data_IF_995904880271
#
_entry.id   IF_995904880271
#
_cell.length_a   1.000
_cell.length_b   1.000
_cell.length_c   1.000
_cell.angle_alpha   90.00
_cell.angle_beta   90.00
_cell.angle_gamma   90.00
#
_symmetry.space_group_name_H-M   'P 1'
#
loop_
_entity.id
_entity.type
_entity.pdbx_description
1 polymer ?
#
# COMPACT_ATOMS: atom_id res chain seq x y z
N UNK A 1 51.74 -13.04 -14.83
CA UNK A 1 50.63 -12.03 -15.20
C UNK A 1 49.18 -12.34 -15.18
N UNK A 2 48.68 -13.92 -15.47
CA UNK A 2 47.38 -14.30 -15.50
C UNK A 2 46.53 -14.16 -14.21
N UNK A 3 47.03 -14.65 -13.19
CA UNK A 3 46.18 -13.93 -11.69
C UNK A 3 45.70 -12.81 -11.64
N UNK A 4 46.38 -11.79 -11.97
CA UNK A 4 46.09 -10.18 -11.64
C UNK A 4 45.34 -9.73 -12.77
N UNK A 5 45.08 -10.38 -14.30
CA UNK A 5 43.75 -10.27 -14.65
C UNK A 5 42.65 -10.51 -14.00
N UNK A 6 42.78 -11.83 -13.45
CA UNK A 6 41.29 -12.59 -13.05
C UNK A 6 40.96 -11.89 -11.82
N UNK A 7 41.80 -11.46 -10.68
CA UNK A 7 41.62 -10.68 -10.08
C UNK A 7 40.65 -9.18 -10.13
N UNK A 8 41.58 -8.48 -11.57
CA UNK A 8 40.62 -7.66 -11.84
C UNK A 8 39.67 -7.74 -12.48
N UNK A 9 39.46 -8.84 -13.47
CA UNK A 9 37.99 -8.63 -13.80
C UNK A 9 36.48 -9.54 -12.67
N UNK A 10 37.65 -10.08 -11.33
CA UNK A 10 36.28 -10.36 -10.53
C UNK A 10 35.99 -9.01 -9.45
N UNK A 11 36.80 -8.42 -10.07
CA UNK A 11 36.41 -6.90 -8.91
C UNK A 11 35.87 -5.84 -10.03
N UNK A 12 36.11 -6.23 -11.33
CA UNK A 12 35.22 -5.43 -12.20
C UNK A 12 33.34 -6.36 -12.15
N UNK A 13 33.06 -7.32 -12.11
CA UNK A 13 32.26 -7.51 -11.81
C UNK A 13 31.32 -7.51 -10.70
N UNK A 14 32.11 -7.32 -9.61
CA UNK A 14 31.95 -6.96 -8.20
C UNK A 14 31.61 -5.29 -8.30
N UNK A 15 32.02 -4.74 -8.86
CA UNK A 15 31.65 -3.20 -9.09
C UNK A 15 30.63 -2.66 -10.58
N UNK A 16 30.51 -3.38 -11.43
CA UNK A 16 29.35 -3.22 -12.53
C UNK A 16 28.34 -3.46 -11.76
N UNK A 17 27.56 -2.19 -11.44
CA UNK A 17 26.49 -2.01 -10.68
C UNK A 17 25.49 -2.84 -11.77
N UNK A 18 25.07 -3.62 -11.25
CA UNK A 18 23.87 -3.97 -11.87
C UNK A 18 23.00 -3.30 -12.07
N UNK A 19 22.59 -3.22 -13.59
CA UNK A 19 21.69 -2.33 -14.24
C UNK A 19 20.65 -2.60 -13.46
N UNK A 20 19.51 -2.47 -12.29
CA UNK A 20 18.61 -3.14 -11.54
C UNK A 20 17.72 -3.11 -12.38
N UNK A 21 17.55 -3.97 -13.18
CA UNK A 21 15.63 -4.28 -13.74
C UNK A 21 15.50 -4.54 -12.13
N UNK A 22 13.91 -4.09 -11.77
CA UNK A 22 13.38 -3.97 -11.17
C UNK A 22 13.15 -5.72 -10.92
N UNK A 23 13.26 -6.19 -10.20
CA UNK A 23 13.19 -7.58 -10.07
C UNK A 23 11.80 -7.88 -9.42
N UNK A 24 11.00 -8.42 -9.57
CA UNK A 24 9.70 -8.97 -9.02
C UNK A 24 9.95 -9.83 -7.44
N UNK A 25 9.45 -9.62 -6.45
CA UNK A 25 9.61 -10.82 -5.46
C UNK A 25 9.22 -11.85 -6.03
N UNK A 26 9.66 -13.12 -5.25
CA UNK A 26 9.47 -14.20 -6.14
C UNK A 26 7.81 -14.73 -5.51
N UNK A 27 7.24 -13.89 -5.12
CA UNK A 27 5.47 -14.01 -4.88
C UNK A 27 4.99 -13.65 -5.68
N UNK A 28 5.33 -12.42 -6.52
CA UNK A 28 4.59 -11.38 -7.43
C UNK A 28 4.33 -12.44 -9.10
N UNK A 29 3.20 -13.33 -8.34
CA UNK A 29 2.91 -13.95 -9.47
C UNK A 29 0.80 -14.01 -9.67
N UNK A 30 0.71 -14.72 -10.54
CA UNK A 30 -0.56 -14.72 -11.07
C UNK A 30 -1.33 -15.34 -9.99
N UNK A 31 -2.50 -14.84 -9.59
CA UNK A 31 -3.81 -15.07 -8.20
C UNK A 31 -2.91 -14.81 -7.26
N UNK A 32 -1.87 -14.12 -6.68
CA UNK A 32 -1.35 -13.66 -5.28
C UNK A 32 -2.35 -12.56 -5.09
N UNK A 33 -2.52 -12.13 -3.69
CA UNK A 33 -3.59 -11.45 -3.21
C UNK A 33 -3.17 -10.73 -1.85
N UNK A 34 -3.52 -9.84 -1.53
CA UNK A 34 -3.18 -9.04 -0.53
C UNK A 34 -4.46 -8.79 0.32
N UNK A 35 -5.17 -8.86 1.49
CA UNK A 35 -6.47 -7.92 1.98
C UNK A 35 -5.96 -7.51 3.14
N UNK A 36 -6.25 -5.91 3.45
CA UNK A 36 -6.21 -5.40 4.44
C UNK A 36 -7.66 -5.11 5.00
N UNK A 37 -7.31 -5.09 6.55
CA UNK A 37 -8.79 -4.56 6.90
C UNK A 37 -8.76 -3.18 8.16
N UNK A 38 -9.64 -2.59 8.13
CA UNK A 38 -10.25 -1.78 8.98
C UNK A 38 -11.53 -2.05 9.77
N UNK A 39 -11.36 -2.68 11.26
CA UNK A 39 -12.44 -3.35 11.93
C UNK A 39 -13.29 -2.13 12.69
N UNK A 40 -14.30 -2.06 13.03
CA UNK A 40 -15.13 -1.44 13.67
C UNK A 40 -14.44 -1.77 15.40
N UNK A 41 -14.98 -0.68 16.28
CA UNK A 41 -14.64 -0.41 17.52
C UNK A 41 -15.65 -1.27 18.13
N UNK A 42 -15.59 -1.84 19.25
CA UNK A 42 -16.64 -3.04 20.26
C UNK A 42 -17.18 -2.63 21.72
N UNK A 43 -16.25 -1.80 21.92
CA UNK A 43 -16.45 -1.11 23.47
C UNK A 43 -16.15 0.27 22.98
N UNK A 44 -15.10 1.01 24.14
CA UNK A 44 -14.76 2.43 24.10
C UNK A 44 -14.92 3.46 22.64
N UNK A 45 -14.97 2.20 21.77
CA UNK A 45 -15.35 2.87 19.81
C UNK A 45 -16.21 2.20 19.27
N UNK A 46 -17.49 1.75 20.00
CA UNK A 46 -18.47 1.38 19.46
C UNK A 46 -19.41 2.49 18.71
N UNK A 47 -19.87 2.24 17.71
CA UNK A 47 -20.23 3.59 16.40
C UNK A 47 -19.79 4.27 15.98
N UNK A 48 -18.18 4.37 16.01
CA UNK A 48 -17.57 5.75 15.46
C UNK A 48 -17.38 5.03 14.19
N UNK A 49 -18.17 6.22 13.88
CA UNK A 49 -17.22 5.87 12.06
C UNK A 49 -15.91 5.92 11.42
N UNK A 50 -15.33 5.27 10.39
CA UNK A 50 -14.95 5.60 9.28
C UNK A 50 -15.01 6.99 8.02
N UNK A 51 -14.59 7.70 7.88
CA UNK A 51 -15.16 8.45 6.57
C UNK A 51 -14.19 8.37 5.25
N UNK A 52 -15.12 8.12 4.16
CA UNK A 52 -14.57 8.09 2.81
C UNK A 52 -14.62 9.21 1.93
N UNK A 53 -14.34 9.77 0.92
CA UNK A 53 -14.15 11.26 0.18
C UNK A 53 -14.58 10.29 -0.92
N UNK A 54 -14.88 10.57 -2.09
CA UNK A 54 -15.30 10.04 -3.20
C UNK A 54 -15.96 10.98 -4.33
N UNK A 55 -15.03 10.95 -5.44
CA UNK A 55 -15.72 11.29 -7.01
C UNK A 55 -16.76 10.36 -7.66
N UNK A 56 -18.02 10.71 -7.52
CA UNK A 56 -18.66 9.70 -8.53
C UNK A 56 -18.26 9.78 -10.08
N UNK A 57 -17.71 10.67 -10.50
CA UNK A 57 -17.53 10.77 -11.98
C UNK A 57 -16.03 10.26 -12.28
N UNK A 58 -15.45 9.62 -11.44
CA UNK A 58 -14.48 9.03 -11.17
C UNK A 58 -14.34 7.28 -11.46
N UNK A 59 -16.05 6.71 -10.82
CA UNK A 59 -16.33 5.58 -10.69
C UNK A 59 -15.88 5.01 -12.37
N UNK A 60 -15.30 3.89 -12.78
CA UNK A 60 -15.75 2.89 -13.47
C UNK A 60 -17.50 2.87 -14.04
N UNK A 61 -18.03 2.58 -15.15
CA UNK A 61 -19.26 2.36 -15.05
C UNK A 61 -19.55 0.89 -14.58
N UNK A 62 -18.84 -0.15 -14.25
CA UNK A 62 -19.03 -0.96 -13.42
C UNK A 62 -19.33 -0.78 -12.19
N UNK A 63 -18.25 0.33 -11.46
CA UNK A 63 -18.35 0.44 -10.40
C UNK A 63 -19.84 1.53 -9.75
N UNK A 64 -19.71 2.37 -10.54
CA UNK A 64 -21.04 3.38 -10.69
C UNK A 64 -22.38 2.47 -10.87
N UNK A 65 -22.20 1.84 -11.68
CA UNK A 65 -23.74 0.43 -11.63
C UNK A 65 -23.67 -0.19 -10.48
N UNK A 66 -22.98 -0.54 -9.94
CA UNK A 66 -23.12 -1.14 -8.43
C UNK A 66 -23.19 -0.72 -7.45
N UNK A 67 -22.83 1.09 -7.10
CA UNK A 67 -23.78 2.10 -6.54
C UNK A 67 -24.38 2.61 -6.76
N UNK A 68 -25.14 3.07 -7.75
CA UNK A 68 -26.02 3.23 -7.74
C UNK A 68 -27.48 1.52 -7.82
N UNK A 69 -27.10 0.42 -7.96
CA UNK A 69 -28.29 -0.45 -7.88
C UNK A 69 -28.21 -0.65 -6.28
N UNK A 70 -27.09 -0.27 -5.36
CA UNK A 70 -27.26 -0.48 -3.88
C UNK A 70 -27.99 0.96 -3.49
N UNK A 71 -27.90 2.24 -4.07
CA UNK A 71 -29.05 2.99 -3.68
C UNK A 71 -30.67 2.88 -3.80
N UNK A 72 -30.29 2.20 -4.97
CA UNK A 72 -31.77 1.65 -5.58
C UNK A 72 -32.64 0.99 -4.88
N UNK A 73 -32.05 0.10 -4.61
CA UNK A 73 -32.64 -1.16 -3.28
C UNK A 73 -32.47 -0.34 -1.82
N UNK A 74 -32.28 0.89 -1.62
CA UNK A 74 -32.25 1.75 -0.32
C UNK A 74 -33.62 1.90 0.08
N UNK A 75 -33.14 2.66 1.31
CA UNK A 75 -34.88 3.95 1.64
C UNK A 75 -34.58 4.60 0.73
N UNK A 76 -36.21 5.22 1.01
CA UNK A 76 -36.28 6.71 -0.11
C UNK A 76 -35.25 7.90 0.11
N UNK A 77 -34.45 8.23 1.03
CA UNK A 77 -33.31 8.33 1.43
C UNK A 77 -32.14 8.38 0.17
N UNK A 78 -31.86 7.23 0.33
CA UNK A 78 -31.15 6.55 -1.29
C UNK A 78 -31.42 6.87 -2.58
N UNK A 79 -32.48 6.84 -2.46
CA UNK A 79 -33.28 6.96 -4.04
C UNK A 79 -33.16 8.77 -4.28
N UNK A 80 -32.98 9.55 -3.11
CA UNK A 80 -32.98 10.62 -3.71
C UNK A 80 -31.48 11.39 -4.03
N UNK A 81 -30.53 10.18 -3.65
CA UNK A 81 -29.14 10.44 -4.01
C UNK A 81 -28.72 9.95 -5.12
N UNK A 82 -29.50 8.62 -5.28
CA UNK A 82 -29.05 8.32 -6.96
C UNK A 82 -29.67 9.11 -7.67
N UNK A 83 -30.77 10.00 -7.76
CA UNK A 83 -31.47 10.89 -8.33
C UNK A 83 -30.27 12.01 -8.53
N UNK A 84 -29.87 12.36 -7.74
CA UNK A 84 -28.63 13.39 -7.58
C UNK A 84 -27.45 13.10 -8.56
N UNK A 85 -27.09 11.70 -8.13
CA UNK A 85 -25.88 11.46 -8.74
C UNK A 85 -26.22 11.17 -10.41
N UNK A 86 -27.48 10.49 -10.84
CA UNK A 86 -27.90 10.80 -12.08
C UNK A 86 -28.07 11.90 -12.97
N UNK A 87 -28.89 12.87 -12.03
CA UNK A 87 -29.39 14.19 -12.86
C UNK A 87 -28.35 15.18 -12.47
N UNK A 88 -27.28 15.04 -11.76
CA UNK A 88 -26.53 16.56 -11.71
C UNK A 88 -25.37 16.59 -12.67
N UNK A 89 -25.52 15.22 -13.53
CA UNK A 89 -24.13 14.94 -14.50
C UNK A 89 -22.98 15.31 -13.03
N UNK A 90 -21.56 16.17 -13.51
CA UNK A 90 -20.49 16.13 -13.12
C UNK A 90 -20.68 17.25 -12.30
N UNK A 91 -21.67 17.85 -11.89
CA UNK A 91 -21.80 18.84 -11.08
C UNK A 91 -21.50 18.81 -9.61
N UNK A 92 -21.75 17.76 -8.88
CA UNK A 92 -20.83 17.13 -7.66
C UNK A 92 -19.80 15.97 -7.31
N UNK A 93 -18.56 16.67 -7.69
CA UNK A 93 -17.76 16.11 -7.81
C UNK A 93 -17.04 15.41 -6.43
N UNK A 94 -17.60 15.81 -5.09
CA UNK A 94 -16.92 15.27 -3.58
C UNK A 94 -18.50 15.22 -2.78
N UNK A 95 -18.64 13.63 -2.51
CA UNK A 95 -19.26 12.81 -1.37
C UNK A 95 -18.61 11.88 -0.87
N UNK A 96 -18.72 12.45 0.42
CA UNK A 96 -18.45 11.68 1.91
C UNK A 96 -19.66 10.73 2.11
N UNK A 97 -18.85 9.50 2.73
CA UNK A 97 -19.59 8.10 2.87
C UNK A 97 -19.03 7.97 4.54
N UNK A 98 -20.14 8.01 5.29
CA UNK A 98 -19.10 7.28 6.55
C UNK A 98 -19.35 5.81 6.64
N UNK A 99 -18.79 5.22 7.28
CA UNK A 99 -18.81 3.58 7.53
C UNK A 99 -18.74 2.87 8.80
N UNK A 100 -19.54 2.34 9.26
CA UNK A 100 -19.74 1.87 10.46
C UNK A 100 -19.26 0.49 10.77
N UNK A 101 -19.45 -0.86 9.61
CA UNK A 101 -18.82 -1.79 9.45
C UNK A 101 -17.13 -1.59 9.09
N UNK A 102 -16.75 -3.40 9.33
CA UNK A 102 -15.75 -3.73 8.44
C UNK A 102 -15.64 -3.01 6.97
N UNK A 103 -14.24 -2.88 6.81
CA UNK A 103 -13.67 -1.88 5.35
C UNK A 103 -12.48 -3.09 5.19
N UNK A 104 -13.22 -3.80 4.20
CA UNK A 104 -11.51 -4.26 3.49
C UNK A 104 -11.23 -3.92 2.26
N UNK A 105 -9.98 -3.37 2.25
CA UNK A 105 -9.45 -3.39 0.76
C UNK A 105 -8.11 -4.81 0.00
N UNK A 106 -8.67 -5.08 -0.91
CA UNK A 106 -7.87 -6.26 -1.69
C UNK A 106 -7.12 -6.03 -2.91
N UNK A 107 -5.90 -5.70 -2.79
CA UNK A 107 -5.43 -6.22 -4.20
C UNK A 107 -5.09 -7.51 -4.69
N UNK A 108 -5.33 -7.88 -6.08
CA UNK A 108 -5.04 -9.27 -6.78
C UNK A 108 -4.01 -8.90 -7.91
N UNK A 109 -3.39 -9.84 -8.28
CA UNK A 109 -2.39 -9.68 -9.36
C UNK A 109 -2.42 -10.76 -10.48
N UNK A 110 -3.07 -9.96 -11.64
CA UNK A 110 -3.63 -10.67 -12.34
C UNK A 110 -2.45 -10.49 -13.97
N UNK A 111 -2.78 -11.33 -15.09
CA UNK A 111 -1.75 -10.98 -16.05
C UNK A 111 -0.22 -10.65 -15.88
N UNK A 112 0.26 -11.04 -14.94
CA UNK A 112 1.63 -10.71 -14.57
C UNK A 112 2.51 -11.52 -15.70
N UNK A 113 3.39 -10.85 -16.27
CA UNK A 113 4.67 -11.14 -17.22
C UNK A 113 5.73 -10.16 -16.68
N UNK A 114 7.03 -10.57 -17.77
CA UNK A 114 8.22 -9.91 -17.32
C UNK A 114 8.34 -8.63 -17.03
N UNK A 115 7.41 -7.62 -17.86
CA UNK A 115 7.19 -6.32 -18.11
C UNK A 115 5.90 -5.41 -17.51
N UNK A 116 4.89 -6.19 -17.35
CA UNK A 116 3.71 -5.85 -16.72
C UNK A 116 3.09 -6.54 -15.60
N UNK A 117 1.92 -6.07 -15.27
CA UNK A 117 0.96 -6.57 -14.31
C UNK A 117 -0.13 -5.94 -13.91
N UNK A 118 -1.05 -6.37 -14.01
CA UNK A 118 -2.50 -5.88 -13.81
C UNK A 118 -2.89 -6.03 -12.01
N UNK A 119 -3.47 -5.15 -11.60
CA UNK A 119 -3.47 -4.76 -10.25
C UNK A 119 -5.11 -4.55 -10.20
N UNK A 120 -5.96 -5.68 -9.64
CA UNK A 120 -7.09 -5.82 -9.67
C UNK A 120 -7.47 -5.21 -7.91
N UNK A 121 -8.03 -4.13 -7.89
CA UNK A 121 -8.28 -3.53 -6.37
C UNK A 121 -9.57 -3.38 -6.27
N UNK A 122 -10.24 -4.23 -5.15
CA UNK A 122 -11.63 -4.56 -4.62
C UNK A 122 -11.33 -3.83 -3.27
N UNK A 123 -12.65 -3.25 -3.03
CA UNK A 123 -13.07 -2.17 -1.88
C UNK A 123 -14.02 -2.79 -1.51
N UNK A 124 -14.31 -3.34 -0.04
CA UNK A 124 -15.58 -3.85 0.15
C UNK A 124 -15.94 -2.79 1.40
N UNK A 125 -17.07 -2.04 1.66
CA UNK A 125 -17.24 -1.75 2.58
C UNK A 125 -18.66 -2.08 2.81
N UNK A 126 -18.97 -2.54 4.34
CA UNK A 126 -19.59 -2.59 4.97
C UNK A 126 -20.23 -2.01 6.20
N UNK A 127 -21.93 -1.40 6.40
CA UNK A 127 -22.85 -0.72 7.08
C UNK A 127 -22.27 0.36 6.92
N UNK A 128 -22.65 1.10 6.09
CA UNK A 128 -22.25 2.41 5.26
C UNK A 128 -23.19 3.43 4.97
N UNK A 129 -23.03 5.08 5.16
CA UNK A 129 -24.36 6.05 5.19
C UNK A 129 -23.57 6.93 4.48
N UNK A 130 -23.93 6.98 2.61
CA UNK A 130 -23.45 7.96 1.85
C UNK A 130 -24.37 9.28 2.15
N UNK A 131 -25.78 9.53 2.82
CA UNK A 131 -26.13 10.49 3.32
C UNK A 131 -27.16 9.86 4.53
N UNK A 132 -27.67 11.53 5.20
CA UNK A 132 -28.09 11.10 5.87
C UNK A 132 -29.55 10.16 6.00
N UNK A 133 -30.14 9.51 7.20
CA UNK A 133 -31.14 8.29 6.61
C UNK A 133 -30.82 7.81 5.59
N UNK A 134 -29.53 7.10 4.95
CA UNK A 134 -29.52 6.44 3.99
C UNK A 134 -28.24 5.29 4.39
N UNK A 135 -28.90 3.79 4.84
CA UNK A 135 -28.33 3.16 5.40
C UNK A 135 -27.94 1.89 4.65
N UNK A 136 -26.80 1.78 4.33
CA UNK A 136 -26.69 0.65 3.49
C UNK A 136 -25.82 -0.10 3.90
N UNK A 137 -26.07 -1.89 3.81
CA UNK A 137 -25.70 -3.03 4.42
C UNK A 137 -23.79 -3.27 4.02
N UNK A 138 -23.78 -3.32 2.73
CA UNK A 138 -22.72 -3.30 1.75
C UNK A 138 -21.99 -3.04 0.58
N UNK A 139 -21.03 -2.38 0.19
CA UNK A 139 -20.83 -1.73 -1.12
C UNK A 139 -19.51 -2.69 -1.28
N UNK A 140 -19.73 -3.12 -2.38
CA UNK A 140 -18.38 -3.58 -3.07
C UNK A 140 -17.40 -2.91 -4.30
N UNK A 141 -16.75 -2.06 -4.84
CA UNK A 141 -16.03 -1.16 -5.74
C UNK A 141 -14.89 -2.66 -6.36
N UNK A 142 -14.75 -1.97 -7.28
CA UNK A 142 -13.79 -2.96 -8.59
C UNK A 142 -12.95 -2.18 -9.18
N UNK A 143 -11.37 -1.95 -9.17
CA UNK A 143 -10.75 -1.35 -10.01
C UNK A 143 -9.75 -2.21 -10.43
N UNK A 144 -9.02 -1.43 -11.63
CA UNK A 144 -7.93 -1.86 -12.40
C UNK A 144 -6.50 -0.87 -12.33
N UNK A 145 -5.28 -1.02 -12.05
CA UNK A 145 -4.40 -1.10 -12.63
C UNK A 145 -3.66 -1.31 -13.08
N UNK A 146 -3.00 -0.89 -14.05
CA UNK A 146 -1.58 -1.35 -15.09
C UNK A 146 -0.17 -1.13 -14.67
N UNK A 147 0.69 -1.93 -13.79
CA UNK A 147 1.42 -1.98 -13.32
C UNK A 147 2.90 -2.51 -14.55
N UNK A 148 3.71 -1.50 -14.34
CA UNK A 148 5.02 -1.49 -15.27
C UNK A 148 5.85 -2.05 -14.17
N UNK A 149 6.11 -3.24 -14.65
CA UNK A 149 7.19 -4.09 -13.65
C UNK A 149 8.63 -3.45 -13.65
N UNK A 150 8.83 -3.12 -15.33
CA UNK A 150 9.97 -2.48 -15.29
C UNK A 150 10.68 -1.26 -14.10
N UNK A 151 9.76 -0.60 -14.31
CA UNK A 151 10.09 0.20 -13.47
C UNK A 151 9.61 0.81 -11.92
N UNK A 152 8.56 -0.48 -11.84
CA UNK A 152 7.58 -0.50 -10.51
C UNK A 152 6.48 0.51 -10.36
N UNK A 153 6.04 1.19 -10.93
CA UNK A 153 5.00 2.45 -11.51
C UNK A 153 3.84 1.88 -12.23
N UNK A 154 2.33 2.95 -11.38
CA UNK A 154 1.13 2.25 -12.48
C UNK A 154 1.19 3.56 -13.26
N UNK A 155 0.40 3.27 -14.21
CA UNK A 155 0.50 4.33 -15.02
C UNK A 155 -1.26 3.93 -15.25
N UNK A 156 -1.75 5.41 -15.82
CA UNK A 156 -2.96 5.43 -15.85
C UNK A 156 -3.09 6.44 -17.49
N UNK A 157 -3.67 5.96 -18.53
CA UNK A 157 -3.84 6.06 -19.83
C UNK A 157 -2.67 6.75 -20.40
N UNK A 158 -1.20 6.46 -19.82
CA UNK A 158 0.22 6.85 -20.24
C UNK A 158 0.49 7.68 -19.39
N UNK A 159 0.07 8.48 -18.32
CA UNK A 159 0.17 8.65 -17.23
C UNK A 159 0.62 8.38 -16.07
N UNK A 160 2.15 8.31 -15.61
CA UNK A 160 2.53 7.47 -14.58
C UNK A 160 1.97 8.53 -13.21
N UNK A 161 1.17 7.47 -12.40
CA UNK A 161 0.59 8.13 -11.37
C UNK A 161 0.79 7.73 -10.01
N UNK A 162 1.78 6.75 -9.77
CA UNK A 162 2.24 5.89 -8.45
C UNK A 162 2.93 4.54 -8.20
N UNK A 163 3.04 4.84 -7.23
CA UNK A 163 4.04 2.81 -6.89
C UNK A 163 3.09 2.36 -6.05
N UNK A 164 2.88 1.36 -5.90
CA UNK A 164 2.12 -0.01 -5.41
C UNK A 164 2.05 0.73 -3.75
N UNK A 165 1.34 0.55 -2.74
CA UNK A 165 1.42 0.76 -1.70
C UNK A 165 1.20 -0.47 -1.04
N UNK A 166 1.03 -1.60 -1.24
CA UNK A 166 1.02 -2.92 -0.70
C UNK A 166 2.25 -3.89 -0.42
N UNK A 167 3.33 -3.07 -1.70
CA UNK A 167 4.58 -3.97 -1.45
C UNK A 167 5.55 -3.01 -2.06
N UNK A 168 6.65 -3.11 -1.35
CA UNK A 168 8.22 -2.45 -1.70
C UNK A 168 8.84 -3.72 -2.06
N UNK A 169 10.17 -3.40 -3.18
CA UNK A 169 11.33 -4.10 -3.20
C UNK A 169 12.26 -3.52 -1.65
N UNK A 170 12.42 -4.74 -0.84
CA UNK A 170 13.68 -4.70 0.12
C UNK A 170 15.00 -4.53 -0.08
N UNK A 171 14.78 -4.97 -1.35
CA UNK A 171 16.91 -4.61 -1.79
C UNK A 171 16.82 -3.48 -2.73
N UNK A 172 15.56 -2.61 -3.22
CA UNK A 172 15.54 -1.41 -3.76
C UNK A 172 14.59 -0.72 -3.26
N UNK A 173 14.71 -0.11 -1.88
CA UNK A 173 14.16 0.77 -1.30
C UNK A 173 13.84 1.77 -2.56
N UNK A 174 12.55 2.60 -2.08
CA UNK A 174 12.56 3.99 -2.66
C UNK A 174 13.21 4.97 -2.06
N UNK A 175 13.75 5.88 -3.02
CA UNK A 175 14.38 6.95 -3.02
C UNK A 175 13.71 8.39 -2.16
N UNK A 176 14.04 9.18 -1.52
CA UNK A 176 13.75 10.19 -1.18
C UNK A 176 13.40 11.06 -2.67
N UNK A 177 12.12 11.99 -2.70
CA UNK A 177 11.68 12.61 -3.82
C UNK A 177 10.88 11.73 -4.47
N UNK A 178 11.24 10.03 -4.13
CA UNK A 178 10.17 9.11 -5.55
C UNK A 178 9.06 9.21 -5.35
N UNK A 179 8.37 9.19 -6.11
CA UNK A 179 6.48 9.45 -6.45
C UNK A 179 6.04 8.22 -6.01
N UNK A 180 5.38 8.35 -4.77
CA UNK A 180 4.68 7.46 -4.55
C UNK A 180 2.89 7.83 -4.66
N UNK A 181 2.41 8.58 -5.12
CA UNK A 181 1.31 8.84 -5.80
C UNK A 181 1.31 10.73 -6.45
N UNK A 182 1.04 10.63 -7.54
CA UNK A 182 0.36 11.88 -8.23
C UNK A 182 -0.92 12.52 -8.43
N UNK A 183 -1.13 13.26 -6.84
CA UNK A 183 -2.02 13.63 -6.34
C UNK A 183 -2.70 14.56 -7.13
N UNK A 184 -1.69 15.22 -7.84
CA UNK A 184 -1.92 16.70 -8.68
C UNK A 184 -2.69 16.53 -10.14
N UNK A 185 -3.26 15.08 -10.24
CA UNK A 185 -4.06 14.37 -11.14
C UNK A 185 -5.82 14.91 -10.50
N UNK A 186 -5.86 15.63 -9.49
CA UNK A 186 -6.88 15.87 -8.98
C UNK A 186 -7.14 17.20 -9.24
N UNK A 187 -6.29 17.88 -9.72
CA UNK A 187 -6.43 19.66 -10.51
C UNK A 187 -7.52 19.48 -11.54
N UNK A 188 -7.85 18.07 -11.99
CA UNK A 188 -8.89 18.26 -13.46
C UNK A 188 -10.31 18.12 -12.77
N UNK A 189 -10.23 17.51 -11.43
CA UNK A 189 -11.50 17.97 -10.94
C UNK A 189 -11.87 19.11 -10.54
N UNK A 190 -11.24 20.19 -10.12
CA UNK A 190 -11.28 21.40 -9.67
C UNK A 190 -10.71 21.48 -8.10
N UNK A 191 -10.05 20.74 -7.78
CA UNK A 191 -9.19 20.73 -6.73
C UNK A 191 -8.09 21.70 -6.92
N UNK A 192 -7.93 22.71 -5.87
CA UNK A 192 -6.97 23.61 -6.02
C UNK A 192 -5.73 23.61 -5.70
N UNK A 193 -5.70 23.45 -4.28
CA UNK A 193 -3.96 23.10 -4.25
C UNK A 193 -4.23 21.60 -3.57
N UNK A 194 -3.55 20.87 -4.53
CA UNK A 194 -2.97 19.93 -4.47
C UNK A 194 -1.43 19.69 -5.05
N UNK A 195 -0.24 19.33 -4.11
CA UNK A 195 0.78 18.64 -4.79
C UNK A 195 0.96 17.08 -4.63
N UNK A 196 2.33 16.69 -5.05
CA UNK A 196 2.39 15.11 -5.52
C UNK A 196 2.66 14.88 -4.46
N UNK A 197 2.15 13.64 -3.78
CA UNK A 197 2.99 12.32 -2.67
C UNK A 197 4.33 11.97 -3.23
N UNK A 198 5.25 12.50 -2.64
CA UNK A 198 6.77 12.01 -2.64
C UNK A 198 7.43 11.29 -1.53
N UNK A 199 8.25 10.71 -1.52
CA UNK A 199 8.89 9.94 -0.32
C UNK A 199 9.76 11.02 0.22
N UNK A 200 8.99 11.08 1.37
CA UNK A 200 10.30 12.32 2.60
C UNK A 200 11.06 11.33 3.55
N UNK A 201 10.73 9.85 3.84
CA UNK A 201 11.20 9.48 4.45
C UNK A 201 11.04 7.54 4.57
N UNK A 202 12.54 6.85 4.84
CA UNK A 202 12.39 5.42 5.09
C UNK A 202 13.29 5.36 6.08
N UNK A 203 12.88 4.30 6.76
CA UNK A 203 12.80 4.15 8.48
C UNK A 203 12.79 2.19 8.09
N UNK A 204 13.83 2.21 9.49
CA UNK A 204 14.15 0.72 9.92
C UNK A 204 13.38 0.88 11.10
N UNK A 205 12.27 0.22 11.87
CA UNK A 205 11.67 0.20 12.82
C UNK A 205 12.08 -0.91 13.30
N UNK A 206 13.08 -0.66 14.48
CA UNK A 206 13.34 -1.73 15.41
C UNK A 206 13.01 -2.56 16.53
N UNK A 207 11.86 -1.39 17.34
CA UNK A 207 11.53 -1.15 18.78
C UNK A 207 10.55 -1.83 19.02
N UNK A 208 9.49 -2.53 18.37
CA UNK A 208 8.56 -3.10 18.70
C UNK A 208 7.55 -4.12 17.76
N UNK A 209 7.09 -4.99 18.47
CA UNK A 209 6.51 -6.36 17.42
C UNK A 209 5.15 -5.78 16.77
N UNK A 210 5.09 -5.76 15.79
CA UNK A 210 3.49 -5.67 15.37
C UNK A 210 2.70 -6.38 14.82
N UNK A 211 1.43 -6.49 15.26
CA UNK A 211 0.63 -7.72 15.45
C UNK A 211 -0.34 -7.22 14.05
N UNK A 212 -0.96 -8.33 13.40
CA UNK A 212 -2.11 -8.38 12.41
C UNK A 212 -2.82 -8.84 12.37
N UNK A 213 -3.51 -9.68 11.92
CA UNK A 213 -4.59 -10.74 11.45
C UNK A 213 -4.10 -12.14 11.35
N UNK A 214 -2.72 -11.89 10.32
CA UNK A 214 -2.13 -12.95 9.68
C UNK A 214 -1.28 -13.70 10.99
N UNK A 215 -0.21 -12.56 11.02
CA UNK A 215 0.42 -12.77 12.05
C UNK A 215 0.67 -11.37 12.72
N UNK A 216 2.15 -12.14 14.19
CA UNK A 216 3.14 -10.60 14.74
C UNK A 216 4.26 -10.48 14.07
N UNK A 217 4.55 -9.65 13.23
CA UNK A 217 5.93 -9.30 12.63
C UNK A 217 6.87 -8.51 13.90
N UNK A 218 8.06 -8.88 13.44
CA UNK A 218 9.22 -8.75 14.35
C UNK A 218 9.77 -7.90 13.64
N UNK A 219 10.52 -7.72 14.41
CA UNK A 219 11.61 -5.99 13.95
C UNK A 219 12.92 -6.51 12.91
N UNK A 220 13.55 -5.81 12.21
CA UNK A 220 13.07 -4.76 11.93
C UNK A 220 12.17 -4.63 10.46
N UNK A 221 11.30 -3.81 10.98
CA UNK A 221 10.09 -3.69 9.59
C UNK A 221 10.63 -2.32 8.79
N UNK A 222 10.07 -2.03 7.26
CA UNK A 222 10.40 -0.91 6.60
C UNK A 222 9.65 0.54 6.95
N UNK A 223 9.63 1.51 7.30
CA UNK A 223 8.54 2.13 7.29
C UNK A 223 9.08 2.95 6.28
N UNK A 224 7.80 3.25 5.13
CA UNK A 224 8.28 4.89 4.26
C UNK A 224 7.10 5.40 4.35
N UNK A 225 7.36 6.99 4.59
CA UNK A 225 6.69 7.93 4.69
C UNK A 225 6.56 8.85 3.48
N UNK A 226 5.16 9.69 3.23
CA UNK A 226 5.35 10.74 2.25
C UNK A 226 5.67 11.46 3.21
N UNK A 227 5.77 12.74 2.02
CA UNK A 227 5.43 14.72 2.60
C UNK A 227 4.13 14.52 2.59
N UNK A 228 3.37 15.72 3.47
CA UNK A 228 1.86 16.07 3.41
C UNK A 228 1.68 17.00 2.76
N UNK A 229 0.80 17.13 1.58
CA UNK A 229 0.24 18.11 0.99
C UNK A 229 -0.96 18.33 0.78
N UNK A 230 -0.92 19.52 1.47
CA UNK A 230 -3.04 20.08 1.44
C UNK A 230 -3.28 19.94 0.33
N UNK A 231 -5.04 19.67 0.45
CA UNK A 231 -6.06 19.31 -0.46
C UNK A 231 -7.23 20.85 0.00
N UNK A 232 -7.26 21.19 -1.43
CA UNK A 232 -8.42 22.36 -1.20
C UNK A 232 -9.77 21.87 -2.40
N UNK A 233 -11.05 21.74 -2.14
CA UNK A 233 -11.76 21.80 -2.96
C UNK A 233 -13.10 22.64 -2.29
N UNK A 234 -13.31 23.56 -3.47
CA UNK A 234 -14.35 24.64 -2.77
C UNK A 234 -15.45 24.86 -4.29
N UNK A 235 -15.47 24.34 -4.97
CA UNK A 235 -16.44 24.95 -6.33
C UNK A 235 -18.28 24.24 -5.75
N UNK A 236 -17.83 22.90 -5.13
CA UNK A 236 -19.37 22.54 -5.42
C UNK A 236 -19.41 21.75 -4.02
N UNK A 237 -19.16 22.57 -2.79
CA UNK A 237 -18.09 21.25 -1.94
C UNK A 237 -17.54 21.92 -0.96
N UNK A 238 -17.21 21.96 0.31
CA UNK A 238 -16.01 22.32 0.77
C UNK A 238 -15.02 20.68 1.23
N UNK A 239 -14.08 20.63 1.04
CA UNK A 239 -12.37 20.03 1.77
C UNK A 239 -11.59 20.62 1.74
N UNK A 240 -11.40 21.05 3.03
CA UNK A 240 -9.99 21.50 3.39
C UNK A 240 -9.25 20.48 4.04
N UNK A 241 -7.92 20.11 3.61
CA UNK A 241 -7.50 18.74 5.09
C UNK A 241 -6.09 19.13 4.01
N UNK A 242 -5.08 18.51 4.41
CA UNK A 242 -3.57 17.24 4.30
C UNK A 242 -4.57 15.98 3.67
N UNK A 243 -3.61 15.45 3.06
CA UNK A 243 -3.20 14.02 2.22
C UNK A 243 -1.81 13.49 2.25
N UNK A 244 -1.22 12.54 3.07
CA UNK A 244 0.01 11.80 3.28
C UNK A 244 -0.38 9.83 3.09
N UNK A 245 0.54 9.88 3.20
CA UNK A 245 0.88 8.19 3.21
C UNK A 245 1.83 7.90 4.10
N UNK A 246 1.73 6.62 4.64
CA UNK A 246 2.57 6.13 5.72
C UNK A 246 2.13 4.78 5.69
N UNK A 247 3.13 4.02 5.61
CA UNK A 247 3.18 2.58 5.15
C UNK A 247 4.39 1.36 5.85
N UNK A 248 3.99 0.23 6.42
CA UNK A 248 5.05 -0.39 7.17
C UNK A 248 5.41 -1.45 6.59
N UNK A 249 6.36 -2.11 5.86
CA UNK A 249 6.43 -3.56 5.56
C UNK A 249 7.20 -4.50 6.29
N UNK A 250 7.31 -5.56 5.56
CA UNK A 250 8.11 -6.97 6.06
C UNK A 250 9.70 -6.97 5.17
N UNK A 251 10.18 -6.75 6.29
CA UNK A 251 11.74 -6.72 5.50
C UNK A 251 12.16 -7.98 4.50
N UNK A 252 11.31 -9.39 4.65
CA UNK A 252 11.71 -10.63 4.02
C UNK A 252 10.83 -10.76 2.57
N UNK A 253 9.91 -10.06 3.19
CA UNK A 253 8.86 -10.51 1.52
C UNK A 253 8.33 -9.21 1.31
N UNK A 254 9.10 -7.66 1.77
CA UNK A 254 8.24 -6.45 0.91
C UNK A 254 6.95 -6.37 1.13
N UNK A 255 5.94 -7.13 1.63
CA UNK A 255 4.65 -6.65 1.85
C UNK A 255 4.57 -5.84 3.04
N UNK A 256 3.46 -5.33 2.70
CA UNK A 256 2.71 -4.19 3.80
C UNK A 256 2.67 -5.08 4.71
N UNK A 257 2.37 -4.41 6.26
CA UNK A 257 1.98 -5.01 7.27
C UNK A 257 1.01 -4.19 7.66
N UNK A 258 1.26 -2.86 7.23
CA UNK A 258 0.36 -1.81 7.33
C UNK A 258 0.29 -0.75 6.35
N UNK A 259 -0.72 -0.10 5.70
CA UNK A 259 -1.00 0.76 5.10
C UNK A 259 -2.01 1.75 5.34
N UNK A 260 -1.25 3.00 5.93
CA UNK A 260 -2.01 4.48 6.47
C UNK A 260 -1.85 5.43 5.83
N UNK A 261 -2.56 6.49 6.33
CA UNK A 261 -2.59 8.02 5.75
C UNK A 261 -2.99 7.67 3.94
N UNK A 262 -4.66 7.85 3.61
CA UNK A 262 -4.88 8.09 2.19
C UNK A 262 -4.43 9.58 1.69
N UNK A 263 -4.58 9.79 0.66
CA UNK A 263 -4.54 8.53 -0.65
C UNK A 263 -3.69 7.73 -1.23
N UNK A 264 -3.50 6.59 -1.64
CA UNK A 264 -3.38 5.86 -2.14
C UNK A 264 -3.42 5.17 -3.55
N UNK A 265 -2.47 5.32 -5.03
CA UNK A 265 -2.42 5.31 -6.27
C UNK A 265 -3.85 3.78 -6.72
N UNK A 266 -4.05 2.85 -5.54
CA UNK A 266 -5.31 1.99 -5.69
C UNK A 266 -6.47 2.75 -5.61
N UNK A 267 -6.50 3.32 -4.42
CA UNK A 267 -7.86 4.01 -4.05
C UNK A 267 -8.52 4.88 -5.41
N UNK A 268 -7.74 5.77 -5.95
CA UNK A 268 -7.81 6.93 -6.92
C UNK A 268 -8.47 5.96 -8.05
N UNK A 269 -8.69 4.49 -8.43
CA UNK A 269 -9.37 4.15 -9.51
C UNK A 269 -11.06 3.57 -9.36
N UNK A 270 -10.59 3.33 -7.69
CA UNK A 270 -12.27 3.24 -7.11
C UNK A 270 -12.88 4.77 -6.70
N UNK A 271 -12.11 5.85 -7.40
CA UNK A 271 -13.25 7.56 -7.13
C UNK A 271 -12.73 7.91 -6.00
N UNK A 272 -12.04 7.39 -5.01
CA UNK A 272 -12.02 7.52 -3.46
C UNK A 272 -10.62 8.40 -3.54
N UNK A 273 -10.72 9.88 -3.43
CA UNK A 273 -10.00 10.88 -3.18
C UNK A 273 -8.89 11.06 -1.73
N UNK A 274 -9.77 10.98 -0.86
CA UNK A 274 -9.15 11.08 1.09
C UNK A 274 -10.47 9.87 1.31
N UNK A 275 -9.73 9.79 2.57
CA UNK A 275 -10.49 9.10 3.95
C UNK A 275 -9.80 9.55 4.81
N UNK A 276 -10.63 9.53 6.21
CA UNK A 276 -10.72 9.73 7.37
C UNK A 276 -10.62 8.08 7.84
N UNK A 277 -9.55 7.33 8.19
CA UNK A 277 -9.43 6.02 8.63
C UNK A 277 -8.88 5.65 9.75
N UNK A 278 -9.34 5.02 10.48
CA UNK A 278 -9.18 4.77 11.94
C UNK A 278 -9.69 3.55 12.30
N UNK A 279 -8.46 2.47 12.37
CA UNK A 279 -9.17 1.14 13.03
C UNK A 279 -9.20 1.33 14.75
N UNK A 280 -10.33 1.64 15.01
CA UNK A 280 -11.06 1.45 16.19
C UNK A 280 -10.80 0.17 16.81
N UNK A 281 -10.86 -1.23 16.18
CA UNK A 281 -10.32 -2.61 17.28
C UNK A 281 -9.34 -2.61 17.13
N UNK A 282 -7.83 -1.70 16.68
CA UNK A 282 -6.31 -1.85 16.93
C UNK A 282 -6.21 -1.09 17.78
N UNK A 283 -7.34 0.36 18.17
CA UNK A 283 -6.81 0.88 19.37
C UNK A 283 -7.31 0.32 20.43
N UNK A 284 -8.62 -0.52 20.64
CA UNK A 284 -8.86 -1.18 21.63
C UNK A 284 -7.89 -2.33 22.05
N UNK A 285 -7.34 -3.14 20.81
CA UNK A 285 -6.08 -3.98 21.47
C UNK A 285 -5.28 -3.11 21.77
N UNK A 286 -4.80 -2.07 21.69
CA UNK A 286 -3.60 -1.20 22.30
C UNK A 286 -3.94 -0.82 23.74
N UNK A 287 -4.87 -0.85 23.94
CA UNK A 287 -5.81 -0.22 25.02
C UNK A 287 -5.36 -1.55 25.82
N UNK A 288 -4.78 -3.01 25.72
CA UNK A 288 -5.05 -4.06 26.08
C UNK A 288 -3.44 -4.80 26.28
N UNK A 289 -2.30 -3.91 25.58
CA UNK A 289 -0.95 -4.60 25.55
C UNK A 289 -0.06 -3.58 26.29
N UNK A 290 1.22 -4.35 26.55
CA UNK A 290 2.56 -2.93 26.26
C UNK A 290 2.67 -2.36 25.65
N UNK A 291 1.90 -1.13 25.09
CA UNK A 291 2.56 -0.54 23.59
C UNK A 291 3.99 -0.28 23.57
N UNK A 292 4.48 -0.39 24.91
CA UNK A 292 6.03 0.06 24.71
C UNK A 292 6.68 -0.80 23.86
N UNK A 293 6.36 -2.48 23.42
CA UNK A 293 6.82 -3.58 23.15
C UNK A 293 6.22 -3.88 22.11
N UNK A 294 5.01 -3.52 21.68
CA UNK A 294 3.85 -4.35 20.68
C UNK A 294 2.59 -3.11 20.81
N UNK A 295 2.40 -3.38 19.40
CA UNK A 295 1.52 -2.86 18.58
C UNK A 295 0.61 -3.31 17.89
N UNK A 296 -0.73 -3.05 17.17
CA UNK A 296 -1.44 -2.71 16.50
C UNK A 296 -1.72 -1.81 15.58
N UNK A 297 -1.28 -1.75 14.64
CA UNK A 297 -1.62 -0.44 13.23
C UNK A 297 -2.88 -0.08 13.33
N UNK A 298 -2.92 1.50 13.61
CA UNK A 298 -4.19 1.84 13.58
C UNK A 298 -5.04 2.57 12.23
N UNK A 299 -4.28 2.03 11.22
CA UNK A 299 -5.14 2.03 10.02
C UNK A 299 -5.69 0.88 9.15
N UNK A 300 -5.25 0.67 7.96
CA UNK A 300 -5.31 -0.64 7.35
C UNK A 300 -4.06 -1.62 7.84
N UNK A 301 -4.34 -2.83 8.62
CA UNK A 301 -3.73 -4.09 8.74
C UNK A 301 -4.05 -5.06 7.77
N UNK A 302 -2.80 -5.82 8.04
CA UNK A 302 -2.50 -6.98 7.09
C UNK A 302 -3.88 -7.71 7.56
N UNK A 303 -4.60 -8.30 6.64
CA UNK A 303 -6.06 -9.59 7.60
C UNK A 303 -5.69 -10.98 6.92
N UNK A 304 -5.12 -10.80 5.53
CA UNK A 304 -5.25 -11.98 4.64
C UNK A 304 -4.32 -11.78 3.72
N UNK A 305 -3.43 -12.89 3.39
CA UNK A 305 -3.11 -13.06 1.95
C UNK A 305 -2.32 -14.79 1.75
N UNK A 306 -2.73 -15.11 0.48
CA UNK A 306 -1.67 -16.45 0.26
C UNK A 306 -0.11 -16.34 -0.51
N UNK A 307 0.91 -14.90 0.47
CA UNK A 307 2.01 -15.05 0.08
C UNK A 307 2.22 -16.03 1.40
N UNK A 308 3.28 -16.50 1.32
CA UNK A 308 4.40 -16.84 2.14
C UNK A 308 5.38 -16.15 2.92
N UNK A 309 4.79 -15.92 4.31
CA UNK A 309 6.18 -15.42 4.89
C UNK A 309 6.83 -16.29 5.36
N UNK A 310 8.47 -16.44 5.89
CA UNK A 310 9.47 -17.26 6.57
C UNK A 310 9.15 -17.39 7.92
N UNK A 311 9.27 -19.04 7.90
CA UNK A 311 9.20 -19.12 9.68
C UNK A 311 10.40 -18.43 10.48
N UNK A 312 9.94 -17.41 11.49
CA UNK A 312 10.92 -17.02 12.22
C UNK A 312 11.65 -17.89 13.70
N UNK A 313 12.98 -18.18 12.56
CA UNK A 313 13.96 -19.17 13.64
C UNK A 313 14.64 -18.20 14.25
N UNK A 314 14.17 -17.65 15.46
CA UNK A 314 14.86 -17.30 16.63
C UNK A 314 16.21 -17.87 16.58
N UNK A 315 17.57 -17.07 16.63
CA UNK A 315 18.60 -17.31 16.73
C UNK A 315 19.79 -17.99 15.85
N UNK A 316 18.95 -17.79 14.32
CA UNK A 316 20.06 -18.34 13.08
C UNK A 316 20.12 -17.12 12.37
N UNK A 317 21.66 -16.56 12.28
CA UNK A 317 21.19 -15.53 11.31
C UNK A 317 21.34 -16.21 10.18
N UNK A 318 20.59 -14.84 9.51
CA UNK A 318 20.21 -15.22 7.95
C UNK A 318 21.09 -15.81 7.20
N UNK A 319 21.04 -17.20 6.20
CA UNK A 319 21.31 -17.64 5.26
C UNK A 319 21.28 -17.24 4.41
N UNK A 320 21.87 -15.84 4.39
CA UNK A 320 22.20 -15.00 3.13
C UNK A 320 23.34 -15.20 2.19
N UNK A 321 22.94 -15.37 0.89
CA UNK A 321 24.28 -15.65 -0.09
C UNK A 321 25.52 -14.84 0.20
N UNK A 322 24.95 -14.12 0.54
CA UNK A 322 26.41 -13.22 1.18
C UNK A 322 27.50 -13.69 2.30
N UNK A 323 26.90 -14.86 2.89
CA UNK A 323 27.80 -16.31 4.08
C UNK A 323 28.89 -16.55 3.27
N UNK A 324 27.99 -16.83 2.09
CA UNK A 324 28.64 -18.08 1.11
C UNK A 324 29.88 -17.26 0.15
N UNK A 325 29.24 -16.25 -0.05
CA UNK A 325 30.52 -15.58 -0.56
C UNK A 325 31.78 -14.48 0.61
N UNK A 326 31.10 -14.74 1.65
CA UNK A 326 32.10 -14.14 2.77
C UNK A 326 33.25 -15.90 3.37
N UNK A 327 32.38 -16.63 3.35
CA UNK A 327 33.18 -17.99 3.56
C UNK A 327 34.25 -18.56 2.19
N UNK A 328 33.68 -18.24 0.66
CA UNK A 328 34.49 -18.56 -0.30
C UNK A 328 35.67 -17.64 0.35
N UNK A 329 35.52 -15.92 0.71
CA UNK A 329 36.56 -15.25 0.21
C UNK A 329 37.41 -15.27 1.64
N UNK A 330 37.29 -15.59 2.62
CA UNK A 330 37.50 -16.01 4.10
C UNK A 330 38.83 -17.50 3.52
N UNK A 331 37.94 -18.80 2.65
CA UNK A 331 39.18 -19.42 2.06
C UNK A 331 39.99 -19.21 1.34
N UNK A 332 39.39 -18.49 0.08
CA UNK A 332 40.19 -17.71 -0.70
C UNK A 332 41.81 -16.85 0.34
N UNK A 333 41.54 -16.22 0.66
CA UNK A 333 42.19 -15.57 1.55
C UNK A 333 43.19 -16.45 1.97
N UNK A 334 42.53 -17.39 3.10
CA UNK A 334 43.61 -18.08 3.94
C UNK A 334 44.45 -18.90 3.09
N UNK A 335 43.71 -19.98 2.14
CA UNK A 335 44.45 -20.72 1.19
C UNK A 335 45.57 -19.67 0.51
N UNK A 336 45.57 -18.23 0.25
CA UNK A 336 46.63 -17.29 -0.25
C UNK A 336 47.75 -17.18 0.83
N UNK A 337 47.34 -16.81 2.02
CA UNK A 337 48.07 -16.58 3.19
C UNK A 337 49.35 -18.10 3.19
N UNK A 338 48.60 -19.10 3.59
CA UNK A 338 49.45 -20.07 3.61
C UNK A 338 50.07 -20.65 2.42
N UNK A 339 49.97 -20.23 1.20
CA UNK A 339 50.64 -20.21 0.27
C UNK A 339 51.94 -19.32 0.29
N UNK A 340 51.84 -18.19 0.66
CA UNK A 340 52.58 -17.26 0.70
C UNK A 340 53.38 -17.32 2.34
N UNK A 341 53.73 -17.98 2.92
CA UNK A 341 54.25 -18.47 4.19
C UNK A 341 55.00 -19.70 4.17
N UNK A 342 54.68 -20.58 2.69
CA UNK A 342 55.88 -21.82 2.50
C UNK A 342 56.28 -21.45 0.87
N UNK A 343 56.34 -20.04 1.02
CA UNK A 343 57.38 -19.35 0.65
C UNK A 343 58.50 -18.72 0.93
#
# INVERSE_FOLDING_TARGET
MKARAFSLLFIFILFSSPVSAFTPPSWFKNGTYVTYAVLPGKEKYEGYPNMLFYTPSKLSDETLNAFIDVLENGPNSCQKLKAKIENSGSEYPLYGLSVFGPIFVTFNLTNVTNSSAVVVVTLTLTNFTPTLHCTVSSLTLRGRLFLNVTDGYYYLNGTKIGRPSFFILPYHLPERKDLLYKASILRRHGFTLVGDLEVSNVTFTQGKLVHTFVKTFHPPLIGVKSNRQPILYQKKGYLSSSIGMDSLYDIDTGVAVSIGDLPYPELYTLGVVKGHIFNHYSAEMNDKIDFSREYWPYEFVLYETNIKFPEERIGRTPDTILKYYLLAGLIILTASLTRRWRK
#
